data_IF_548120726788
#
_entry.id   IF_548120726788
#
_cell.length_a   1.000
_cell.length_b   1.000
_cell.length_c   1.000
_cell.angle_alpha   90.00
_cell.angle_beta   90.00
_cell.angle_gamma   90.00
#
_symmetry.space_group_name_H-M   'P 1'
#
loop_
_entity.id
_entity.type
_entity.pdbx_description
1 polymer ?
#
# COMPACT_ATOMS: atom_id res chain seq x y z
N UNK A 1 0.47 -4.32 -34.81
CA UNK A 1 -0.46 -4.25 -32.81
C UNK A 1 -1.00 -3.09 -32.82
N UNK A 2 -0.86 -1.80 -33.17
CA UNK A 2 -1.24 -0.54 -32.33
C UNK A 2 -2.81 -0.35 -33.31
N UNK A 3 -3.30 -0.98 -34.11
CA UNK A 3 -4.42 -0.94 -35.24
C UNK A 3 -5.47 -1.80 -34.51
N UNK A 4 -4.98 -2.71 -33.89
CA UNK A 4 -5.42 -3.95 -33.35
C UNK A 4 -6.14 -3.43 -31.89
N UNK A 5 -5.27 -3.02 -31.28
CA UNK A 5 -5.02 -2.53 -29.65
C UNK A 5 -5.96 -1.19 -29.69
N UNK A 6 -6.49 -0.65 -30.61
CA UNK A 6 -7.26 0.16 -30.73
C UNK A 6 -6.08 1.69 -30.31
N UNK A 7 -4.78 1.95 -30.25
CA UNK A 7 -3.75 2.97 -29.99
C UNK A 7 -3.09 2.28 -29.12
N UNK A 8 -3.91 1.68 -27.44
CA UNK A 8 -3.48 0.90 -26.64
C UNK A 8 -2.11 1.01 -26.49
N UNK A 9 -1.52 1.46 -25.37
CA UNK A 9 0.37 0.91 -24.75
C UNK A 9 -0.20 -0.26 -24.33
N UNK A 10 0.53 -1.09 -24.41
CA UNK A 10 0.06 -2.72 -23.45
C UNK A 10 1.74 -2.46 -22.71
N UNK A 11 2.67 -1.87 -22.37
CA UNK A 11 3.71 -1.48 -21.53
C UNK A 11 2.99 -0.44 -20.58
N UNK A 12 2.70 -0.19 -19.27
CA UNK A 12 2.42 0.55 -18.71
C UNK A 12 3.76 0.99 -17.55
N UNK A 13 4.29 1.92 -17.90
CA UNK A 13 5.00 2.52 -16.85
C UNK A 13 4.38 2.75 -15.41
N UNK A 14 4.25 2.09 -14.18
CA UNK A 14 4.27 2.62 -13.23
C UNK A 14 5.48 3.96 -12.54
N UNK A 15 4.84 4.77 -11.56
CA UNK A 15 5.75 5.83 -11.00
C UNK A 15 7.23 4.94 -10.53
N UNK A 16 7.11 3.46 -9.95
CA UNK A 16 7.78 2.95 -9.42
C UNK A 16 8.42 1.86 -10.14
N UNK A 17 9.19 0.80 -10.17
CA UNK A 17 9.63 -0.17 -11.23
C UNK A 17 8.52 -1.37 -10.89
N UNK A 18 8.22 -1.42 -9.45
CA UNK A 18 7.68 -2.44 -9.00
C UNK A 18 6.64 -2.57 -9.26
N UNK A 19 5.39 -1.99 -9.41
CA UNK A 19 4.30 -2.01 -10.20
C UNK A 19 4.28 -2.28 -11.54
N UNK A 20 5.29 -1.50 -12.60
CA UNK A 20 5.38 -2.14 -14.22
C UNK A 20 4.53 -3.05 -14.33
N UNK A 21 5.78 -4.22 -13.70
CA UNK A 21 5.25 -5.70 -14.48
C UNK A 21 3.69 -6.13 -14.63
N UNK A 22 3.17 -6.19 -13.12
CA UNK A 22 1.62 -6.46 -13.03
C UNK A 22 0.53 -5.21 -13.90
N UNK A 23 0.97 -3.91 -13.80
CA UNK A 23 0.31 -3.13 -14.77
C UNK A 23 0.43 -3.27 -16.36
N UNK A 24 1.79 -3.99 -16.80
CA UNK A 24 1.79 -4.56 -17.92
C UNK A 24 0.54 -5.45 -18.13
N UNK A 25 1.23 -6.48 -17.39
CA UNK A 25 0.26 -7.77 -16.94
C UNK A 25 -1.73 -7.68 -17.59
N UNK A 26 -1.88 -6.82 -16.05
CA UNK A 26 -3.39 -5.81 -16.80
C UNK A 26 -4.11 -5.75 -18.09
N UNK A 27 -2.91 -4.64 -18.62
CA UNK A 27 -3.11 -4.03 -19.61
C UNK A 27 -3.44 -5.34 -21.12
N UNK A 28 -2.39 -6.11 -20.98
CA UNK A 28 -2.14 -7.41 -21.54
C UNK A 28 -3.84 -8.02 -21.74
N UNK A 29 -4.10 -8.20 -20.34
CA UNK A 29 -5.56 -8.95 -19.99
C UNK A 29 -6.70 -8.31 -20.91
N UNK A 30 -6.56 -7.06 -20.25
CA UNK A 30 -8.01 -5.96 -21.18
C UNK A 30 -7.82 -5.50 -22.65
N UNK A 31 -6.46 -6.39 -23.29
CA UNK A 31 -6.71 -6.66 -24.71
C UNK A 31 -6.38 -7.62 -25.08
N UNK A 32 -6.66 -8.80 -23.97
CA UNK A 32 -6.57 -10.24 -24.80
C UNK A 32 -7.13 -10.85 -26.10
N UNK A 33 -8.75 -10.15 -25.93
CA UNK A 33 -9.87 -10.49 -27.48
C UNK A 33 -8.76 -9.41 -28.57
N UNK A 34 -8.22 -8.95 -28.48
CA UNK A 34 -7.35 -7.88 -29.54
C UNK A 34 -6.39 -8.61 -29.95
N UNK A 35 -5.50 -8.98 -28.73
CA UNK A 35 -4.05 -9.21 -29.17
C UNK A 35 -4.41 -10.93 -29.70
N UNK A 36 -5.23 -11.68 -29.39
CA UNK A 36 -6.18 -12.85 -29.84
C UNK A 36 -6.34 -12.95 -31.54
N UNK A 37 -7.20 -11.63 -32.07
CA UNK A 37 -7.26 -11.15 -33.09
C UNK A 37 -6.32 -10.80 -33.71
N UNK A 38 -5.25 -10.20 -33.61
CA UNK A 38 -3.88 -9.75 -34.06
C UNK A 38 -3.35 -11.05 -34.54
N UNK A 39 -2.70 -11.74 -33.80
CA UNK A 39 -2.14 -13.28 -34.06
C UNK A 39 -3.16 -14.26 -35.14
N UNK A 40 -4.19 -14.47 -35.09
CA UNK A 40 -5.26 -14.76 -36.13
C UNK A 40 -5.37 -14.41 -37.55
N UNK A 41 -5.22 -12.77 -37.36
CA UNK A 41 -5.77 -12.17 -38.55
C UNK A 41 -4.10 -12.58 -39.54
N UNK A 42 -5.29 -12.28 -40.67
CA UNK A 42 -4.39 -12.46 -42.42
C UNK A 42 -2.76 -11.85 -42.49
N UNK A 43 -2.90 -10.26 -41.77
CA UNK A 43 -2.31 -9.59 -41.55
C UNK A 43 -0.59 -10.01 -40.49
N UNK A 44 -0.99 -10.66 -39.94
CA UNK A 44 -0.05 -11.30 -38.98
C UNK A 44 0.68 -12.61 -39.99
N UNK A 45 -0.41 -13.42 -40.35
CA UNK A 45 0.53 -14.44 -40.84
C UNK A 45 1.12 -14.01 -42.41
N UNK A 46 0.88 -13.26 -42.62
CA UNK A 46 1.64 -12.88 -43.89
C UNK A 46 2.75 -11.56 -43.42
N UNK A 47 3.23 -11.45 -42.16
CA UNK A 47 4.41 -10.95 -41.95
C UNK A 47 5.62 -11.52 -41.35
N UNK A 48 6.32 -11.10 -41.89
CA UNK A 48 8.22 -11.58 -41.33
C UNK A 48 8.41 -12.11 -39.96
N UNK A 49 7.78 -11.33 -39.08
CA UNK A 49 8.19 -11.42 -38.10
C UNK A 49 7.06 -12.89 -37.53
N UNK A 50 6.07 -13.41 -37.79
CA UNK A 50 4.93 -14.50 -37.50
C UNK A 50 5.91 -15.64 -38.05
N UNK A 51 6.56 -15.84 -39.17
CA UNK A 51 7.95 -16.80 -39.64
C UNK A 51 8.92 -16.99 -38.67
N UNK A 52 9.61 -16.09 -38.02
CA UNK A 52 10.52 -16.22 -37.01
C UNK A 52 10.21 -16.78 -35.51
N UNK A 53 10.73 -17.81 -35.01
CA UNK A 53 10.48 -19.09 -33.81
C UNK A 53 9.99 -17.67 -32.97
N UNK A 54 9.97 -16.78 -32.66
CA UNK A 54 9.69 -15.57 -31.41
C UNK A 54 8.72 -15.29 -31.78
N UNK A 55 7.89 -15.12 -33.35
CA UNK A 55 6.84 -14.72 -33.60
C UNK A 55 5.52 -16.19 -33.35
N UNK A 56 6.02 -17.60 -33.42
CA UNK A 56 5.22 -18.50 -33.48
C UNK A 56 5.15 -18.87 -32.18
N UNK A 57 6.42 -18.85 -31.27
CA UNK A 57 5.67 -18.59 -29.56
C UNK A 57 4.99 -18.04 -29.13
N UNK A 58 4.86 -16.43 -29.73
CA UNK A 58 4.11 -15.05 -29.23
C UNK A 58 2.91 -15.78 -29.60
N UNK A 59 2.45 -16.37 -30.68
CA UNK A 59 0.74 -16.82 -31.28
C UNK A 59 0.68 -17.90 -30.53
N UNK A 60 1.12 -18.94 -30.43
CA UNK A 60 1.13 -20.14 -29.07
C UNK A 60 0.83 -19.75 -27.59
N UNK A 61 1.10 -18.85 -27.19
CA UNK A 61 0.69 -18.05 -25.77
C UNK A 61 -0.17 -17.46 -25.84
N UNK A 62 -0.44 -16.02 -26.96
CA UNK A 62 -1.39 -15.20 -27.08
C UNK A 62 -2.93 -16.46 -27.58
N UNK A 63 -2.76 -17.29 -28.04
CA UNK A 63 -4.04 -18.01 -27.83
C UNK A 63 -4.22 -18.96 -27.20
N UNK A 64 -2.84 -19.49 -26.46
CA UNK A 64 -3.52 -20.78 -25.05
C UNK A 64 -4.54 -20.20 -24.13
N UNK A 65 -5.24 -21.37 -23.59
CA UNK A 65 -6.18 -20.76 -22.38
C UNK A 65 -5.95 -20.72 -21.20
N UNK A 66 -4.40 -21.86 -21.18
CA UNK A 66 -3.54 -21.97 -20.00
C UNK A 66 -3.14 -20.57 -19.49
N UNK A 67 -2.28 -19.81 -20.29
CA UNK A 67 -1.34 -18.48 -20.25
C UNK A 67 -2.40 -18.01 -19.90
N UNK A 68 -3.65 -17.63 -20.30
CA UNK A 68 -4.91 -16.32 -19.77
C UNK A 68 -5.72 -16.97 -18.41
N UNK A 69 -5.71 -18.12 -18.36
CA UNK A 69 -6.28 -18.49 -16.54
C UNK A 69 -5.12 -18.42 -15.67
N UNK A 70 -3.54 -18.21 -16.36
CA UNK A 70 -2.67 -17.96 -15.13
C UNK A 70 -2.75 -16.49 -14.83
N UNK A 71 -2.74 -15.85 -16.48
CA UNK A 71 -2.85 -14.32 -16.54
C UNK A 71 -3.83 -13.58 -15.16
N UNK A 72 -5.14 -14.55 -15.49
CA UNK A 72 -6.55 -13.87 -14.07
C UNK A 72 -5.62 -14.34 -13.19
N UNK A 73 -5.36 -15.66 -12.70
CA UNK A 73 -4.74 -16.06 -10.85
C UNK A 73 -4.15 -14.91 -10.87
N UNK A 74 -2.73 -14.38 -11.82
CA UNK A 74 -1.76 -13.42 -11.29
C UNK A 74 -2.57 -12.44 -10.95
N UNK A 75 -3.73 -11.67 -11.82
CA UNK A 75 -4.48 -10.09 -11.23
C UNK A 75 -5.11 -10.51 -10.17
N UNK A 76 -6.19 -11.32 -9.72
CA UNK A 76 -6.80 -11.92 -8.64
C UNK A 76 -5.85 -11.94 -7.69
N UNK A 77 -4.87 -12.47 -7.41
CA UNK A 77 -3.49 -12.56 -6.67
C UNK A 77 -2.95 -10.67 -6.49
N UNK A 78 -2.18 -10.43 -7.04
CA UNK A 78 -1.73 -9.24 -7.07
C UNK A 78 -2.63 -7.77 -7.16
N UNK A 79 -3.26 -7.78 -7.77
CA UNK A 79 -4.20 -6.86 -7.39
C UNK A 79 -4.26 -6.01 -6.36
N UNK A 80 -4.91 -7.12 -5.35
CA UNK A 80 -5.42 -6.17 -3.66
C UNK A 80 -4.00 -5.82 -3.22
N UNK A 81 -2.83 -6.70 -3.59
CA UNK A 81 -1.69 -6.36 -2.73
C UNK A 81 -0.90 -5.41 -3.25
N UNK A 82 -1.26 -4.85 -4.73
CA UNK A 82 -0.80 -3.29 -5.20
C UNK A 82 -1.62 -2.35 -5.00
N UNK A 83 -2.98 -2.23 -4.62
CA UNK A 83 -3.82 -1.34 -4.04
C UNK A 83 -3.51 -0.98 -2.53
N UNK A 84 -2.74 -1.96 -1.62
CA UNK A 84 -1.57 -1.74 -0.41
C UNK A 84 -0.92 -0.99 -0.48
N UNK A 85 0.04 -1.49 -1.65
CA UNK A 85 1.60 -0.56 -2.25
C UNK A 85 1.14 1.12 -2.52
N UNK A 86 -0.04 1.43 -3.84
CA UNK A 86 -0.42 2.69 -3.84
C UNK A 86 -0.94 2.89 -2.49
N UNK A 87 -1.18 2.55 -1.69
CA UNK A 87 -1.92 3.39 -0.26
C UNK A 87 -0.61 3.98 0.13
N UNK A 88 0.07 2.83 0.37
CA UNK A 88 1.18 3.26 1.70
C UNK A 88 2.45 3.94 0.73
N UNK A 89 2.96 3.89 -1.12
CA UNK A 89 3.06 5.10 -1.37
C UNK A 89 2.30 6.50 -1.55
N UNK A 90 1.25 6.31 -1.45
CA UNK A 90 0.35 7.89 -1.31
C UNK A 90 0.66 8.85 -0.58
N UNK A 91 1.08 9.97 -1.00
CA UNK A 91 1.22 11.18 -0.19
C UNK A 91 0.24 11.75 0.73
N UNK A 92 -1.43 11.96 0.20
CA UNK A 92 -2.35 12.29 0.84
C UNK A 92 -2.90 11.80 1.97
N UNK A 93 -2.93 10.94 2.79
CA UNK A 93 -3.42 10.32 3.66
C UNK A 93 -1.59 9.50 4.47
N UNK A 94 -1.26 9.84 5.76
CA UNK A 94 -0.60 8.90 6.52
C UNK A 94 -0.93 7.69 6.32
N UNK A 95 -0.18 6.23 6.32
CA UNK A 95 -0.47 4.98 5.43
C UNK A 95 -0.50 4.44 7.06
N UNK A 96 0.43 4.75 8.30
CA UNK A 96 0.59 3.98 9.34
C UNK A 96 -0.83 3.35 9.93
N UNK A 97 -2.03 4.35 10.19
CA UNK A 97 -3.54 3.79 11.19
C UNK A 97 -3.99 2.40 9.94
N UNK A 98 -3.81 2.95 8.15
CA UNK A 98 -4.51 1.96 7.23
C UNK A 98 -3.81 0.57 7.23
N UNK A 99 -2.37 0.46 7.31
CA UNK A 99 -1.71 -0.82 6.64
C UNK A 99 -2.11 -1.85 7.01
N UNK A 100 -2.03 -2.33 8.10
CA UNK A 100 -2.57 -3.46 8.97
C UNK A 100 -3.69 -4.34 8.15
N UNK A 101 -4.84 -3.19 8.10
CA UNK A 101 -5.81 -3.41 8.03
C UNK A 101 -6.23 -3.46 6.30
N UNK A 102 -5.68 -3.17 5.90
CA UNK A 102 -5.62 -3.00 4.22
C UNK A 102 -4.79 -4.53 3.91
N UNK A 103 -3.87 -4.73 4.57
CA UNK A 103 -2.89 -6.25 4.44
C UNK A 103 -4.21 -7.71 4.53
N UNK A 104 -5.16 -7.04 5.99
CA UNK A 104 -6.37 -8.31 6.11
C UNK A 104 -7.38 -8.24 4.43
N UNK A 105 -7.11 -6.91 4.58
CA UNK A 105 -8.42 -7.34 3.54
C UNK A 105 -7.94 -6.93 1.76
N UNK A 106 -6.38 -7.42 1.88
CA UNK A 106 -5.64 -7.98 0.37
C UNK A 106 -6.07 -8.90 0.61
N UNK A 107 -5.96 -10.11 1.73
CA UNK A 107 -6.27 -11.43 1.53
C UNK A 107 -7.54 -11.59 1.86
N UNK A 108 -8.24 -11.30 2.32
CA UNK A 108 -9.64 -11.36 2.55
C UNK A 108 -10.43 -11.17 0.68
N UNK A 109 -9.88 -10.10 0.06
CA UNK A 109 -10.43 -10.22 -1.34
C UNK A 109 -9.47 -10.80 -2.08
N UNK A 110 -8.08 -11.88 -2.05
CA UNK A 110 -7.74 -12.69 -2.81
C UNK A 110 -8.24 -13.85 -2.34
N UNK A 111 -8.91 -14.16 -1.50
CA UNK A 111 -9.51 -15.56 -0.62
C UNK A 111 -11.23 -15.17 -1.35
N UNK A 112 -11.74 -14.47 -1.47
CA UNK A 112 -13.34 -14.16 -2.10
C UNK A 112 -12.97 -14.21 -4.01
N UNK A 113 -12.04 -13.67 -4.41
CA UNK A 113 -11.37 -14.15 -6.20
C UNK A 113 -11.71 -15.53 -6.11
N UNK A 114 -11.34 -16.79 -5.26
CA UNK A 114 -11.51 -18.03 -5.57
C UNK A 114 -12.51 -18.57 -4.52
N UNK A 115 -13.49 -17.79 -4.07
CA UNK A 115 -14.74 -18.80 -3.93
C UNK A 115 -14.42 -18.87 -2.47
N UNK A 116 -13.16 -19.00 -1.71
CA UNK A 116 -12.99 -19.77 -0.49
C UNK A 116 -12.07 -20.82 -0.94
N UNK A 117 -11.75 -21.24 -2.04
CA UNK A 117 -11.04 -22.76 -2.61
C UNK A 117 -9.80 -22.36 -2.22
N UNK A 118 -8.96 -22.73 -0.72
CA UNK A 118 -7.82 -22.47 0.08
C UNK A 118 -7.01 -22.90 -1.23
N UNK A 119 -6.84 -24.04 -1.85
CA UNK A 119 -5.77 -24.45 -2.00
C UNK A 119 -5.59 -24.11 -3.43
N UNK A 120 -6.02 -22.79 -3.83
CA UNK A 120 -5.76 -21.87 -4.90
C UNK A 120 -5.03 -20.85 -4.28
N UNK A 121 -4.87 -20.31 -2.98
CA UNK A 121 -4.51 -19.25 -2.62
C UNK A 121 -3.64 -19.33 -1.22
N UNK A 122 -3.52 -20.63 -0.66
CA UNK A 122 -3.01 -20.95 0.57
C UNK A 122 -1.58 -21.03 0.53
N UNK A 123 -1.02 -21.08 -0.55
CA UNK A 123 0.60 -21.01 -0.93
C UNK A 123 1.50 -19.76 -1.30
N UNK A 124 -0.20 -18.69 -1.85
CA UNK A 124 0.62 -17.19 -1.81
C UNK A 124 -0.04 -16.57 -0.12
N UNK A 125 -0.59 -17.11 0.91
CA UNK A 125 -1.15 -16.36 2.01
C UNK A 125 0.43 -16.91 2.44
N UNK A 126 0.52 -17.93 2.72
CA UNK A 126 2.04 -18.02 3.07
C UNK A 126 3.18 -17.34 2.65
N UNK A 127 3.29 -16.86 2.11
CA UNK A 127 4.51 -16.24 1.11
C UNK A 127 4.11 -14.82 1.28
N UNK A 128 2.62 -14.21 1.32
CA UNK A 128 2.63 -13.22 2.43
C UNK A 128 2.90 -12.86 3.90
N UNK A 129 2.50 -13.80 4.62
CA UNK A 129 2.45 -13.85 6.13
C UNK A 129 3.98 -14.23 6.24
N UNK A 130 4.59 -14.82 5.63
CA UNK A 130 6.46 -14.69 5.91
C UNK A 130 6.71 -13.82 5.43
N UNK A 131 6.18 -13.31 4.36
CA UNK A 131 7.06 -11.63 4.26
C UNK A 131 6.37 -10.59 5.07
N UNK A 132 4.97 -10.86 5.40
CA UNK A 132 4.74 -9.70 6.56
C UNK A 132 5.51 -9.83 7.83
N UNK A 133 5.61 -11.12 8.78
CA UNK A 133 5.85 -11.21 10.11
C UNK A 133 7.68 -11.33 9.91
N UNK A 134 8.15 -11.30 9.17
CA UNK A 134 9.82 -11.27 8.72
C UNK A 134 10.10 -9.74 8.55
N UNK A 135 9.57 -9.34 7.73
CA UNK A 135 9.91 -8.00 7.03
C UNK A 135 8.84 -6.73 7.34
N UNK A 136 7.98 -6.74 7.54
CA UNK A 136 7.10 -5.61 6.68
C UNK A 136 6.19 -5.21 8.07
N UNK A 137 5.55 -5.96 9.13
CA UNK A 137 5.02 -6.17 10.12
C UNK A 137 6.46 -5.42 11.02
N UNK A 138 5.82 -4.59 11.94
CA UNK A 138 6.55 -4.17 13.13
C UNK A 138 5.57 -3.64 14.36
N UNK A 139 5.12 -3.93 15.61
CA UNK A 139 5.02 -3.36 16.84
C UNK A 139 4.00 -1.57 16.36
N UNK A 140 4.79 -0.89 15.83
CA UNK A 140 4.53 0.51 14.95
C UNK A 140 3.19 0.17 14.48
N UNK A 141 3.01 -1.02 13.86
CA UNK A 141 1.99 -0.87 12.42
C UNK A 141 0.68 -1.39 13.38
N UNK A 142 0.75 -2.34 13.92
CA UNK A 142 -0.74 -2.62 14.83
C UNK A 142 -1.35 -1.45 16.27
N UNK A 143 0.14 -0.52 16.48
CA UNK A 143 -0.03 0.72 17.19
C UNK A 143 -1.35 1.20 16.17
N UNK A 144 -0.65 1.46 15.10
CA UNK A 144 -1.46 2.77 14.23
C UNK A 144 -2.24 1.98 13.88
N UNK A 145 -2.64 0.95 13.80
CA UNK A 145 -4.40 0.14 13.39
C UNK A 145 -5.29 0.70 14.55
N UNK A 146 -4.42 0.23 16.00
CA UNK A 146 -5.34 0.23 17.28
C UNK A 146 -5.74 2.44 17.47
N UNK A 147 -4.92 2.99 17.20
CA UNK A 147 -4.94 4.29 17.39
C UNK A 147 -5.70 4.67 16.11
N UNK A 148 -6.41 3.88 15.01
CA UNK A 148 -6.95 4.26 13.74
C UNK A 148 -8.78 4.07 14.62
N UNK A 149 -9.26 5.88 14.63
CA UNK A 149 -10.81 5.46 15.85
C UNK A 149 -12.10 5.10 14.40
N UNK A 150 -11.65 5.00 13.24
CA UNK A 150 -12.23 4.22 12.52
C UNK A 150 -12.47 3.07 11.96
N UNK A 151 -11.27 2.52 12.14
CA UNK A 151 -10.84 1.20 12.22
C UNK A 151 -11.12 0.81 13.86
N UNK A 152 -10.45 0.93 14.83
CA UNK A 152 -10.69 0.36 16.49
C UNK A 152 -12.34 0.26 16.58
N UNK A 153 -13.27 1.08 16.86
CA UNK A 153 -14.79 1.23 17.09
C UNK A 153 -15.04 0.50 16.41
N UNK A 154 -14.57 -0.01 14.75
CA UNK A 154 -15.46 -0.66 14.12
C UNK A 154 -15.04 -2.15 14.56
N UNK A 155 -13.62 -2.63 14.61
CA UNK A 155 -13.22 -3.73 14.78
C UNK A 155 -13.82 -4.59 16.59
N UNK A 156 -13.69 -3.67 17.10
CA UNK A 156 -14.58 -3.79 18.57
C UNK A 156 -15.84 -4.31 18.20
N UNK A 157 -16.98 -3.39 17.80
CA UNK A 157 -18.14 -3.90 17.58
C UNK A 157 -18.12 -5.35 16.86
N UNK A 158 -17.70 -5.23 15.72
CA UNK A 158 -17.47 -6.50 14.76
C UNK A 158 -16.70 -7.76 15.48
N UNK A 159 -16.35 -7.47 16.71
CA UNK A 159 -15.39 -8.42 17.52
C UNK A 159 -13.98 -9.55 16.33
N UNK A 160 -13.85 -8.26 15.53
CA UNK A 160 -12.75 -8.46 14.65
C UNK A 160 -10.89 -8.23 15.30
N UNK A 161 -10.76 -7.84 15.97
CA UNK A 161 -9.71 -7.29 16.59
C UNK A 161 -8.75 -8.76 17.05
N UNK A 162 -7.78 -8.76 16.39
CA UNK A 162 -6.79 -10.34 16.90
C UNK A 162 -6.26 -9.56 18.39
N UNK A 163 -5.67 -10.32 18.87
CA UNK A 163 -5.00 -10.24 19.89
C UNK A 163 -2.69 -9.76 19.64
N UNK A 164 -2.56 -10.37 18.46
CA UNK A 164 -1.22 -10.22 18.17
C UNK A 164 -1.57 -8.29 17.88
N UNK A 165 -2.32 -7.52 17.52
CA UNK A 165 -2.28 -6.10 17.55
C UNK A 165 -2.06 -5.44 18.48
N UNK A 166 -2.39 -6.60 20.31
CA UNK A 166 -2.77 -5.34 20.90
C UNK A 166 -1.15 -6.03 21.75
N UNK A 167 -0.83 -7.08 21.45
CA UNK A 167 0.81 -6.97 21.92
C UNK A 167 1.54 -5.96 20.91
N UNK A 168 1.77 -6.20 19.65
CA UNK A 168 2.21 -4.90 19.04
C UNK A 168 1.75 -4.09 19.64
N UNK A 169 0.88 -3.14 20.01
CA UNK A 169 0.12 -2.10 20.77
C UNK A 169 1.46 -1.73 22.01
N UNK A 170 1.38 -2.89 22.72
CA UNK A 170 1.90 -2.62 24.05
C UNK A 170 3.39 -2.82 23.56
N UNK A 171 4.15 -3.46 22.79
CA UNK A 171 5.76 -3.75 22.55
C UNK A 171 6.02 -2.13 22.12
N UNK A 172 4.99 -1.43 21.26
CA UNK A 172 5.61 -0.41 20.60
C UNK A 172 5.71 0.66 21.39
N UNK A 173 4.69 0.92 22.77
CA UNK A 173 4.74 1.44 24.08
C UNK A 173 5.82 1.54 24.42
N UNK A 174 6.38 0.29 25.20
CA UNK A 174 7.59 -0.14 25.59
C UNK A 174 9.15 0.52 24.96
N UNK A 175 8.90 0.46 23.84
CA UNK A 175 9.69 0.80 22.92
C UNK A 175 9.58 2.57 22.53
N UNK A 176 9.10 2.64 22.75
CA UNK A 176 8.70 4.41 21.92
C UNK A 176 8.44 5.70 22.76
N UNK A 177 8.40 5.18 24.51
CA UNK A 177 8.06 5.96 25.27
C UNK A 177 8.46 5.35 26.56
N UNK A 178 10.10 6.30 27.14
CA UNK A 178 10.88 5.47 27.83
C UNK A 178 10.82 5.67 29.56
N UNK A 179 9.41 5.98 29.92
CA UNK A 179 9.18 6.63 31.34
C UNK A 179 8.07 5.75 31.54
N UNK A 180 7.99 4.20 32.53
CA UNK A 180 6.79 3.64 32.64
C UNK A 180 6.10 4.43 33.03
N UNK A 181 6.13 5.17 34.42
CA UNK A 181 4.89 6.23 34.86
C UNK A 181 4.05 6.47 33.49
N UNK A 182 4.89 6.89 32.74
CA UNK A 182 3.73 7.90 31.25
C UNK A 182 3.43 6.79 30.05
N UNK A 183 4.19 5.76 30.77
CA UNK A 183 3.26 4.19 29.89
C UNK A 183 1.58 4.21 30.67
N UNK A 184 2.01 4.01 31.74
CA UNK A 184 0.62 3.72 32.65
C UNK A 184 -0.28 4.93 32.79
N UNK A 185 -0.04 5.94 32.50
CA UNK A 185 -1.22 7.21 32.22
C UNK A 185 -1.62 6.91 30.62
N UNK A 186 -0.47 6.65 29.95
CA UNK A 186 -1.58 6.86 28.75
C UNK A 186 -1.87 5.17 28.82
N UNK A 187 -2.07 4.39 29.28
CA UNK A 187 -3.10 3.01 29.67
C UNK A 187 -4.17 3.00 30.01
N UNK A 188 -4.25 4.49 30.95
CA UNK A 188 -5.75 4.94 31.75
C UNK A 188 -5.91 5.56 30.98
N UNK A 189 -5.46 6.56 30.16
CA UNK A 189 -6.07 7.20 28.69
C UNK A 189 -6.50 6.81 27.60
N UNK A 190 -6.11 5.65 27.11
CA UNK A 190 -6.22 4.69 26.43
C UNK A 190 -7.70 3.69 26.52
N UNK A 191 -8.07 3.72 28.24
CA UNK A 191 -9.30 3.32 28.78
C UNK A 191 -10.47 4.72 28.57
N UNK A 192 -10.32 5.32 28.69
CA UNK A 192 -11.01 6.85 28.16
C UNK A 192 -11.39 6.27 26.25
N UNK A 193 -10.62 6.43 26.02
CA UNK A 193 -10.37 6.28 24.45
C UNK A 193 -11.55 5.21 24.19
N UNK A 194 -11.24 3.98 24.56
CA UNK A 194 -11.74 2.72 24.30
C UNK A 194 -13.42 2.65 24.45
N UNK A 195 -13.87 3.29 25.45
CA UNK A 195 -15.12 3.45 25.70
C UNK A 195 -15.57 4.78 25.22
N UNK A 196 -14.92 5.53 24.43
CA UNK A 196 -15.69 6.33 23.80
C UNK A 196 -16.06 7.40 24.88
N UNK A 197 -15.58 7.84 26.23
CA UNK A 197 -15.55 8.62 27.15
C UNK A 197 -15.72 10.02 26.61
N UNK A 198 -16.15 11.37 27.19
CA UNK A 198 -15.96 12.10 27.40
C UNK A 198 -15.62 13.04 26.03
N UNK A 199 -14.97 13.83 24.93
CA UNK A 199 -14.69 14.36 23.83
C UNK A 199 -14.45 13.25 22.83
N UNK A 200 -14.17 11.54 23.17
CA UNK A 200 -14.55 11.16 22.05
C UNK A 200 -15.97 10.37 21.89
N UNK A 201 -16.67 10.36 22.62
CA UNK A 201 -18.34 10.03 22.36
C UNK A 201 -19.36 11.05 22.15
N UNK A 202 -18.36 12.18 22.13
CA UNK A 202 -19.55 13.33 21.41
C UNK A 202 -19.86 13.12 19.81
N UNK A 203 -20.75 13.22 19.06
CA UNK A 203 -21.84 12.92 18.32
C UNK A 203 -20.89 13.39 16.74
N UNK A 204 -20.29 14.51 17.12
CA UNK A 204 -19.54 15.04 15.94
C UNK A 204 -17.81 14.13 16.01
N UNK A 205 -17.18 13.83 17.44
CA UNK A 205 -16.39 13.33 17.08
C UNK A 205 -16.47 11.42 16.36
N UNK A 206 -18.12 11.30 16.88
CA UNK A 206 -17.94 9.69 15.86
C UNK A 206 -18.04 9.77 14.91
N UNK A 207 -19.01 10.85 14.07
CA UNK A 207 -19.34 10.93 12.37
C UNK A 207 -17.49 11.02 12.09
N UNK A 208 -16.72 12.08 12.52
CA UNK A 208 -15.22 12.27 12.12
C UNK A 208 -14.60 11.41 12.04
N UNK A 209 -14.67 9.83 12.60
CA UNK A 209 -13.95 8.59 12.80
C UNK A 209 -13.78 8.53 11.53
N UNK A 210 -14.88 8.57 10.51
CA UNK A 210 -14.70 7.35 8.97
C UNK A 210 -14.35 9.17 7.62
N UNK A 211 -14.49 10.10 8.24
CA UNK A 211 -14.25 11.10 7.78
C UNK A 211 -12.68 12.11 7.58
N UNK A 212 -12.11 11.97 8.80
CA UNK A 212 -11.35 12.78 9.08
C UNK A 212 -9.99 11.95 9.12
N UNK A 213 -8.80 12.12 8.31
CA UNK A 213 -7.10 11.28 9.17
C UNK A 213 -7.16 11.22 10.57
N UNK A 214 -7.00 9.83 11.00
CA UNK A 214 -6.47 9.30 12.11
C UNK A 214 -5.77 11.05 13.23
N UNK A 215 -4.68 11.28 12.78
CA UNK A 215 -4.05 12.52 12.81
C UNK A 215 -4.81 13.27 13.20
N UNK A 216 -5.92 13.54 12.49
CA UNK A 216 -6.44 15.09 12.31
C UNK A 216 -7.71 14.97 13.59
N UNK A 217 -8.04 13.66 13.51
CA UNK A 217 -9.15 13.20 14.56
C UNK A 217 -8.60 13.51 16.11
N UNK A 218 -7.43 12.69 15.97
CA UNK A 218 -6.72 13.03 17.30
C UNK A 218 -6.40 14.65 17.83
N UNK A 219 -5.90 15.37 17.00
CA UNK A 219 -5.85 16.54 17.09
C UNK A 219 -6.96 17.49 17.84
N UNK A 220 -8.44 16.60 17.31
CA UNK A 220 -9.29 17.57 17.57
C UNK A 220 -9.87 17.00 18.73
N UNK A 221 -10.14 15.65 19.18
CA UNK A 221 -10.81 15.39 19.75
C UNK A 221 -10.27 14.73 21.03
N UNK A 222 -8.28 14.13 20.84
CA UNK A 222 -7.95 13.67 22.18
C UNK A 222 -7.33 14.68 23.26
N UNK A 223 -7.84 15.72 23.10
CA UNK A 223 -7.26 16.81 24.49
C UNK A 223 -7.59 16.20 25.50
N UNK A 224 -8.68 15.52 25.98
CA UNK A 224 -8.99 14.88 27.33
C UNK A 224 -7.97 13.82 27.47
N UNK A 225 -6.84 13.73 26.54
CA UNK A 225 -6.12 12.41 27.04
C UNK A 225 -4.50 13.19 26.34
N UNK A 226 -3.87 13.86 27.51
CA UNK A 226 -2.72 14.48 26.30
C UNK A 226 -1.60 13.33 25.91
N UNK A 227 -1.64 12.54 26.85
CA UNK A 227 -0.41 11.74 26.48
C UNK A 227 -0.41 10.84 25.57
N UNK A 228 -2.01 9.81 25.44
CA UNK A 228 -2.40 9.22 24.50
C UNK A 228 -2.13 10.05 23.23
N UNK A 229 -3.07 10.67 23.00
CA UNK A 229 -3.02 11.91 21.83
C UNK A 229 -1.57 11.98 21.37
N UNK A 230 -0.60 12.60 22.17
CA UNK A 230 0.88 13.40 21.55
C UNK A 230 1.46 11.57 20.94
N UNK A 231 1.06 10.72 22.08
CA UNK A 231 1.66 9.20 21.14
C UNK A 231 0.88 8.68 19.91
N UNK A 232 -0.56 9.03 19.56
CA UNK A 232 -1.27 8.60 18.54
C UNK A 232 -0.74 9.26 17.43
N UNK A 233 -0.47 10.37 17.83
CA UNK A 233 -0.19 11.67 16.90
C UNK A 233 1.32 11.17 16.33
N UNK A 234 2.42 10.94 17.04
CA UNK A 234 3.57 10.44 16.61
C UNK A 234 3.56 9.18 16.06
N UNK A 235 2.66 8.23 16.54
CA UNK A 235 2.76 6.98 15.95
C UNK A 235 1.91 6.96 14.16
N UNK A 236 0.79 7.95 14.03
CA UNK A 236 0.14 7.90 13.12
C UNK A 236 0.77 8.83 11.84
N UNK A 237 1.70 9.85 12.25
CA UNK A 237 2.03 10.44 11.73
C UNK A 237 3.30 9.82 10.61
N UNK A 238 4.04 8.94 11.44
CA UNK A 238 4.99 8.39 10.92
C UNK A 238 4.79 7.30 8.75
N UNK A 239 5.63 7.64 8.25
CA UNK A 239 5.25 7.15 6.85
C UNK A 239 6.00 5.32 7.17
N UNK A 240 5.31 4.59 6.20
CA UNK A 240 5.43 3.04 6.03
C UNK A 240 6.13 2.97 4.59
N UNK A 241 6.78 3.86 4.12
CA UNK A 241 7.36 3.80 2.92
C UNK A 241 8.61 4.74 2.92
N UNK A 242 9.70 4.26 2.04
CA UNK A 242 10.92 4.79 1.68
C UNK A 242 10.95 5.26 0.96
N UNK A 243 9.97 4.88 -0.22
CA UNK A 243 9.44 5.88 -1.56
C UNK A 243 9.45 7.26 -1.78
N UNK A 244 8.72 7.82 -0.41
CA UNK A 244 9.13 9.27 -0.16
C UNK A 244 10.66 9.60 -0.27
N UNK A 245 11.86 9.37 -0.02
CA UNK A 245 12.84 9.07 -0.39
C UNK A 245 13.14 9.43 -1.88
N UNK A 246 12.62 7.85 -2.57
CA UNK A 246 12.85 8.03 -3.62
C UNK A 246 12.62 8.99 -4.50
N UNK A 247 11.58 9.74 -4.37
CA UNK A 247 11.28 11.14 -4.92
C UNK A 247 11.99 12.38 -4.70
N UNK A 248 12.55 12.30 -3.74
CA UNK A 248 13.84 13.14 -3.67
C UNK A 248 15.11 12.49 -4.30
N UNK A 249 15.65 11.42 -4.41
CA UNK A 249 16.50 10.74 -5.32
C UNK A 249 16.15 11.38 -6.35
N UNK A 250 15.14 11.23 -6.98
CA UNK A 250 14.67 11.96 -8.80
C UNK A 250 15.18 13.25 -9.10
N UNK A 251 15.07 14.37 -7.65
CA UNK A 251 14.81 15.52 -7.35
C UNK A 251 16.69 15.69 -7.21
N UNK A 252 18.01 14.55 -6.51
CA UNK A 252 18.87 14.49 -6.65
C UNK A 252 19.25 14.09 -7.90
N UNK A 253 18.66 13.56 -8.97
CA UNK A 253 19.30 13.44 -9.89
C UNK A 253 19.24 14.70 -10.40
N UNK A 254 18.06 15.08 -10.53
CA UNK A 254 17.80 16.40 -11.86
C UNK A 254 18.91 17.64 -11.35
N UNK A 255 19.20 17.78 -10.01
CA UNK A 255 20.02 18.43 -9.12
C UNK A 255 21.39 18.19 -9.39
N UNK A 256 22.20 16.92 -9.32
CA UNK A 256 23.13 16.17 -9.43
C UNK A 256 23.07 15.14 -10.59
N UNK A 257 23.49 15.41 -11.92
CA UNK A 257 23.40 14.53 -12.84
C UNK A 257 25.15 15.08 -13.52
N UNK A 258 25.24 14.11 -14.30
CA UNK A 258 27.16 13.50 -15.24
C UNK A 258 26.79 14.69 -15.61
N UNK A 259 26.51 16.23 -15.87
CA UNK A 259 26.53 17.41 -16.79
C UNK A 259 26.97 18.47 -15.25
N UNK A 260 26.31 18.00 -13.89
CA UNK A 260 26.13 18.82 -13.31
C UNK A 260 26.34 18.94 -11.91
N UNK A 261 27.68 18.07 -11.48
CA UNK A 261 28.27 17.51 -10.52
C UNK A 261 29.49 18.30 -9.55
N UNK A 262 29.48 18.99 -9.42
CA UNK A 262 30.03 19.88 -8.88
C UNK A 262 29.62 20.77 -7.46
N UNK A 263 28.40 20.27 -7.27
CA UNK A 263 28.11 20.74 -5.84
C UNK A 263 28.27 19.90 -5.07
N UNK A 264 28.95 20.84 -3.60
CA UNK A 264 29.35 20.28 -2.23
C UNK A 264 28.01 19.51 -1.65
N UNK A 265 28.62 18.16 -1.38
CA UNK A 265 27.30 17.26 -0.59
C UNK A 265 26.46 18.46 0.45
N UNK A 266 26.78 19.31 1.18
CA UNK A 266 26.22 20.03 2.61
C UNK A 266 24.98 20.80 1.06
N UNK A 267 25.49 21.67 0.03
CA UNK A 267 24.48 21.98 -0.77
C UNK A 267 23.82 21.67 -1.70
N UNK A 268 23.84 20.18 -2.06
CA UNK A 268 23.12 19.32 -2.52
C UNK A 268 21.77 19.04 -1.89
N UNK A 269 22.09 18.79 -0.47
CA UNK A 269 21.05 18.22 0.68
C UNK A 269 20.39 19.47 1.09
N UNK A 270 20.84 20.93 1.17
CA UNK A 270 20.02 22.23 1.02
C UNK A 270 19.01 22.17 0.03
N UNK A 271 19.84 22.06 -1.04
CA UNK A 271 18.98 22.15 -2.62
C UNK A 271 17.85 21.13 -2.59
N UNK A 272 18.17 19.81 -1.73
CA UNK A 272 17.01 19.04 -1.90
C UNK A 272 15.87 19.10 -1.07
N UNK A 273 16.40 19.98 0.33
CA UNK A 273 15.52 20.00 1.53
C UNK A 273 14.75 21.27 1.13
N UNK A 274 14.91 22.05 0.32
CA UNK A 274 14.02 23.48 0.26
C UNK A 274 13.34 22.79 -0.85
N UNK A 275 13.41 22.15 -1.95
CA UNK A 275 12.86 21.45 -3.09
C UNK A 275 11.63 20.62 -2.36
N UNK A 276 12.28 19.55 -1.43
CA UNK A 276 10.74 18.94 -1.32
C UNK A 276 10.01 20.02 -0.24
N UNK A 277 10.39 20.48 0.56
CA UNK A 277 9.52 21.96 1.49
C UNK A 277 9.00 22.54 0.79
N UNK A 278 9.35 22.94 -0.28
CA UNK A 278 8.06 23.88 -1.48
C UNK A 278 7.13 22.75 -2.01
N UNK A 279 7.43 21.43 -2.16
CA UNK A 279 6.85 20.48 -2.75
C UNK A 279 5.39 20.40 -0.99
N UNK A 280 5.62 20.66 0.10
CA UNK A 280 4.48 20.16 1.34
C UNK A 280 3.70 21.29 1.66
N UNK A 281 3.78 22.62 0.87
CA UNK A 281 3.21 23.63 1.06
C UNK A 281 2.06 23.98 -0.18
#
# INVERSE_FOLDING_TARGET
>A
MRKFTNERNLVRPAKTRFPTAFLTLHSFYLQKKNLRKLVLSNEWKDNKYAKEAAGKETAKVLISPSFWNDVVRALKVGGPLIRVLRMVNGEGKPPMGYLYEAMDRAKESIAASFEGDVRKYEKVFEIIDTRWDNQLHRPLHAAGHLLNPGLFYKNIRDETLASDVWIGYHACLEKLVPNSTTIDQIGEEFGRYSQAEGLFGLSAAIRARDIRSPVEWWKQFGHQTPNLQKFAIKVLSLTCSASGCERNWSVFEHIHSKKRNRLELSRLNDLVYIKYNRTLR
#
